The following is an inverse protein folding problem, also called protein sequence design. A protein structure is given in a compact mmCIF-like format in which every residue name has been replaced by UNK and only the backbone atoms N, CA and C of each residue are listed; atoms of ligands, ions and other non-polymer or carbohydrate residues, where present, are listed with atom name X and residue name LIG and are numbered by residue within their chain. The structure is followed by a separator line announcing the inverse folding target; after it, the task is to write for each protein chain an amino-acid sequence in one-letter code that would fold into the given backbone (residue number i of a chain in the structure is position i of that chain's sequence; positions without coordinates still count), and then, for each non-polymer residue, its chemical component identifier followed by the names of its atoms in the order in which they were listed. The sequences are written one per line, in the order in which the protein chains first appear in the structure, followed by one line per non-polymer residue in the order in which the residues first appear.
data_IF_323726938055
#
_entry.id   IF_323726938055
#
_cell.length_a   1.000
_cell.length_b   1.000
_cell.length_c   1.000
_cell.angle_alpha   90.00
_cell.angle_beta   90.00
_cell.angle_gamma   90.00
#
_symmetry.space_group_name_H-M   'P 1'
#
loop_
_entity.id
_entity.type
_entity.pdbx_description
1 polymer ?
#
# COMPACT_ATOMS: atom_id res chain seq x y z
N UNK A 1 -2.97 -20.63 7.40
CA UNK A 1 -2.52 -19.71 7.76
C UNK A 1 -3.08 -18.59 7.91
N UNK A 2 -3.54 -17.25 8.57
CA UNK A 2 -4.16 -16.44 8.44
C UNK A 2 -2.65 -15.12 8.59
N UNK A 3 -3.12 -14.56 7.21
CA UNK A 3 -2.44 -12.82 7.30
C UNK A 3 -2.36 -12.07 8.63
N UNK A 4 -1.18 -11.74 9.16
CA UNK A 4 -1.40 -10.92 10.42
C UNK A 4 -2.56 -9.79 9.97
N UNK A 5 -3.17 -9.05 11.02
CA UNK A 5 -3.79 -8.14 11.26
C UNK A 5 -2.82 -6.92 10.73
N UNK A 6 -3.98 -6.15 9.48
CA UNK A 6 -3.20 -4.59 9.43
C UNK A 6 -3.86 -3.88 10.11
N UNK A 7 -2.72 -2.54 10.13
CA UNK A 7 -2.64 -1.61 10.90
C UNK A 7 -4.12 -0.81 9.82
N UNK A 8 -5.10 0.10 10.48
CA UNK A 8 -5.77 1.08 9.83
C UNK A 8 -5.02 1.65 8.98
N UNK A 9 -4.12 2.17 8.69
CA UNK A 9 -3.26 2.76 7.58
C UNK A 9 -2.38 1.90 6.85
N UNK A 10 -2.38 0.47 7.11
CA UNK A 10 -1.76 -0.48 6.34
C UNK A 10 -3.16 -0.75 5.39
N UNK A 11 -4.07 -1.08 6.05
CA UNK A 11 -5.35 -1.56 4.97
C UNK A 11 -6.01 0.04 4.39
N UNK A 12 -5.77 1.06 4.82
CA UNK A 12 -5.63 1.98 3.44
C UNK A 12 -4.90 2.51 2.17
N UNK A 13 -3.79 1.51 2.67
CA UNK A 13 -2.94 1.82 1.25
C UNK A 13 -3.10 0.68 0.57
N UNK A 14 -3.88 -0.73 0.85
CA UNK A 14 -4.08 -2.01 0.76
C UNK A 14 -5.03 -1.70 -0.44
N UNK A 15 -6.08 -0.74 0.76
CA UNK A 15 -7.51 -0.37 -0.57
C UNK A 15 -6.83 0.54 -2.18
N UNK A 16 -6.09 1.42 -1.49
CA UNK A 16 -5.77 2.18 -2.66
C UNK A 16 -5.28 1.64 -3.65
N UNK A 17 -4.11 0.69 -3.39
CA UNK A 17 -3.59 -0.27 -4.63
C UNK A 17 -4.96 -1.43 -5.11
N UNK A 18 -5.75 -1.43 -4.58
CA UNK A 18 -6.68 -2.58 -4.75
C UNK A 18 -7.74 -1.94 -5.94
N UNK A 19 -8.11 -0.25 -5.48
CA UNK A 19 -8.57 0.64 -6.18
C UNK A 19 -7.93 0.79 -7.45
N UNK A 20 -6.31 1.17 -7.40
CA UNK A 20 -6.24 1.62 -8.60
C UNK A 20 -5.78 0.30 -9.91
N UNK A 21 -5.95 -0.94 -9.34
CA UNK A 21 -5.84 -1.88 -10.44
C UNK A 21 -6.62 -2.03 -10.53
N UNK A 22 -8.21 -2.24 -9.83
CA UNK A 22 -9.70 -1.88 -10.36
C UNK A 22 -9.91 -1.14 -11.48
N UNK A 23 -9.62 0.16 -11.78
CA UNK A 23 -9.76 1.46 -12.10
C UNK A 23 -8.80 1.45 -13.09
N UNK A 24 -7.37 1.31 -13.10
CA UNK A 24 -6.40 1.45 -14.68
C UNK A 24 -6.06 0.18 -14.88
N UNK A 25 -5.79 -1.48 -14.11
CA UNK A 25 -5.41 -2.10 -14.44
C UNK A 25 -4.17 -2.72 -14.12
N UNK A 26 -3.41 -1.52 -13.20
CA UNK A 26 -2.10 -1.25 -12.64
C UNK A 26 -2.16 -1.18 -11.55
N UNK A 27 -1.26 -1.33 -10.82
CA UNK A 27 -1.03 -0.87 -8.95
C UNK A 27 -0.67 0.48 -9.19
N UNK A 28 -0.59 1.26 -8.26
CA UNK A 28 0.09 2.50 -8.27
C UNK A 28 1.38 2.43 -7.89
N UNK A 29 1.99 4.04 -8.29
CA UNK A 29 3.48 4.29 -8.22
C UNK A 29 3.84 4.97 -6.81
N UNK A 30 4.83 4.51 -6.17
CA UNK A 30 5.24 5.05 -4.53
C UNK A 30 5.02 6.52 -4.68
N UNK A 31 4.98 6.98 -5.61
CA UNK A 31 5.00 8.80 -5.74
C UNK A 31 3.09 9.30 -5.67
N UNK A 32 2.06 8.37 -5.95
CA UNK A 32 1.00 8.64 -6.03
C UNK A 32 0.51 7.76 -4.38
N UNK A 33 1.04 6.62 -4.26
CA UNK A 33 0.68 6.46 -2.87
C UNK A 33 1.38 7.51 -1.42
N UNK A 34 2.21 8.08 -1.92
CA UNK A 34 2.47 9.22 -1.32
C UNK A 34 1.40 10.49 -1.46
N UNK A 35 1.06 10.79 -2.78
CA UNK A 35 0.28 12.20 -2.63
C UNK A 35 -1.18 11.17 -2.21
N UNK A 36 -1.45 10.84 -2.22
CA UNK A 36 -3.20 10.42 -2.23
C UNK A 36 -3.20 10.03 -0.15
N UNK A 37 -1.99 9.64 0.03
CA UNK A 37 -2.34 9.72 1.74
C UNK A 37 -1.35 10.23 2.36
N UNK A 38 -1.25 11.56 1.70
CA UNK A 38 -0.30 13.05 2.44
C UNK A 38 1.41 12.52 3.34
N UNK A 39 1.76 11.54 2.96
CA UNK A 39 3.00 11.09 3.47
C UNK A 39 4.03 12.50 3.17
N UNK A 40 4.76 12.78 3.55
CA UNK A 40 5.91 13.74 4.02
C UNK A 40 6.97 13.27 2.31
N UNK A 41 6.76 12.20 2.35
CA UNK A 41 8.61 11.41 1.80
C UNK A 41 7.68 9.94 1.17
N UNK A 42 8.40 9.82 0.03
CA UNK A 42 8.00 8.68 -0.66
C UNK A 42 8.80 7.26 0.22
N UNK A 43 9.85 7.92 0.93
CA UNK A 43 10.27 6.54 2.06
C UNK A 43 9.65 5.85 2.74
N UNK A 44 8.76 7.12 3.34
CA UNK A 44 7.50 6.83 4.05
C UNK A 44 6.63 5.67 3.69
N UNK A 45 5.82 5.36 2.50
CA UNK A 45 4.82 4.97 1.78
C UNK A 45 5.76 4.00 1.06
N UNK A 46 7.04 3.93 1.02
CA UNK A 46 8.18 2.55 0.63
C UNK A 46 8.28 1.60 2.00
N UNK A 47 8.43 2.37 3.00
CA UNK A 47 8.53 1.42 4.73
C UNK A 47 6.85 0.79 4.81
N UNK A 48 5.97 1.35 4.45
CA UNK A 48 4.53 0.65 4.80
C UNK A 48 4.23 -0.14 3.58
N UNK A 49 4.72 -0.24 2.07
CA UNK A 49 4.70 -1.14 1.62
C UNK A 49 5.38 -2.57 1.71
N UNK A 50 6.70 -1.97 2.04
CA UNK A 50 7.68 -3.10 2.84
C UNK A 50 6.85 -3.71 4.01
N UNK A 51 6.11 -3.49 4.92
CA UNK A 51 5.54 -3.78 5.93
C UNK A 51 4.28 -4.73 5.67
N UNK A 52 3.31 -4.12 4.05
CA UNK A 52 2.44 -5.38 3.88
C UNK A 52 2.79 -6.02 2.96
N UNK A 53 4.23 -6.15 2.59
CA UNK A 53 4.55 -7.18 1.88
C UNK A 53 5.09 -8.50 2.40
N UNK A 54 5.49 -8.02 4.20
CA UNK A 54 6.42 -8.99 4.88
C UNK A 54 5.17 -9.80 5.67
N UNK A 55 3.72 -8.68 5.90
CA UNK A 55 2.56 -9.41 6.23
C UNK A 55 1.91 -10.32 4.90
N UNK A 56 2.79 -10.35 3.57
CA UNK A 56 1.61 -11.33 3.03
C UNK A 56 0.85 -10.49 1.93
N UNK A 57 0.24 -9.47 2.11
CA UNK A 57 -0.92 -9.03 2.37
C UNK A 57 -0.94 -7.73 0.52
N UNK A 58 0.86 -8.03 0.08
CA UNK A 58 0.93 -7.12 -1.26
C UNK A 58 2.12 -8.56 -1.57
N UNK A 59 2.83 -8.52 -2.86
CA UNK A 59 3.75 -8.87 -3.56
C UNK A 59 4.42 -7.75 -3.80
N UNK A 60 5.88 -7.58 -3.55
CA UNK A 60 6.64 -6.63 -4.17
C UNK A 60 7.65 -7.08 -5.61
#
# INVERSE_FOLDING_TARGET
MSLPPLTARQQQILDFIRACVDERGAPPTRAEIAQHLGFSSLNAAESHLQALAKKGAIGL
#
